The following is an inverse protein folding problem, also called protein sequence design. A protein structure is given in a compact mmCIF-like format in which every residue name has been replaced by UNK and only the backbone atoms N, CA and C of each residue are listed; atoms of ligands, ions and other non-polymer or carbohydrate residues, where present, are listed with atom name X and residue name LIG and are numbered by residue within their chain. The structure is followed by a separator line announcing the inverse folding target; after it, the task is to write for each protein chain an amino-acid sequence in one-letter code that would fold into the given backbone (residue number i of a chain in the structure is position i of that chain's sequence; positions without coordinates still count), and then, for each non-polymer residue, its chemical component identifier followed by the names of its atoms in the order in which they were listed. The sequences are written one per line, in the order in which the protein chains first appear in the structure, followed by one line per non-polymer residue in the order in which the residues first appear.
data_IF_754549078432
#
_entry.id   IF_754549078432
#
_cell.length_a   1.000
_cell.length_b   1.000
_cell.length_c   1.000
_cell.angle_alpha   90.00
_cell.angle_beta   90.00
_cell.angle_gamma   90.00
#
_symmetry.space_group_name_H-M   'P 1'
#
loop_
_entity.id
_entity.type
_entity.pdbx_description
1 polymer ?
#
# COMPACT_ATOMS: atom_id res chain seq x y z
N UNK A 1 -7.25 -3.00 -11.05
CA UNK A 1 -5.73 -3.12 -10.24
C UNK A 1 -5.22 -4.51 -9.60
N UNK A 2 -6.38 -5.76 -10.04
CA UNK A 2 -5.76 -6.83 -9.98
C UNK A 2 -3.77 -7.40 -10.45
N UNK A 3 -4.20 -6.96 -11.39
CA UNK A 3 -2.62 -7.11 -12.22
C UNK A 3 -1.38 -6.38 -11.69
N UNK A 4 -1.67 -5.44 -10.68
CA UNK A 4 -0.47 -4.63 -10.27
C UNK A 4 -0.29 -5.14 -9.02
N UNK A 5 -1.03 -5.64 -8.03
CA UNK A 5 -1.19 -6.40 -6.76
C UNK A 5 -0.27 -7.59 -7.04
N UNK A 6 -0.76 -8.27 -8.71
CA UNK A 6 0.11 -9.87 -8.85
C UNK A 6 1.35 -9.64 -8.79
N UNK A 7 1.65 -8.52 -9.53
CA UNK A 7 3.25 -8.26 -10.01
C UNK A 7 3.73 -7.74 -8.58
N UNK A 8 3.54 -7.02 -7.96
CA UNK A 8 4.13 -6.51 -6.58
C UNK A 8 4.32 -7.86 -5.98
N UNK A 9 3.68 -8.86 -6.17
CA UNK A 9 3.45 -9.67 -4.82
C UNK A 9 4.84 -10.46 -5.45
N UNK A 10 4.55 -10.68 -7.15
CA UNK A 10 5.64 -11.47 -7.89
C UNK A 10 7.44 -11.46 -7.65
N UNK A 11 7.35 -9.85 -7.60
CA UNK A 11 8.22 -8.75 -7.60
C UNK A 11 9.04 -9.21 -5.96
N UNK A 12 8.02 -8.82 -4.78
CA UNK A 12 8.51 -9.18 -4.15
C UNK A 12 9.08 -10.66 -3.06
N UNK A 13 8.33 -11.94 -3.54
CA UNK A 13 8.64 -13.12 -3.55
C UNK A 13 10.16 -13.23 -3.99
N UNK A 14 10.24 -12.69 -5.36
CA UNK A 14 11.78 -12.79 -5.82
C UNK A 14 12.73 -12.34 -5.14
N UNK A 15 12.81 -10.86 -4.82
CA UNK A 15 13.54 -10.18 -3.77
C UNK A 15 13.73 -10.58 -2.36
N UNK A 16 12.91 -11.37 -1.94
CA UNK A 16 13.26 -12.29 -0.52
C UNK A 16 13.84 -13.26 -0.87
N UNK A 17 13.23 -14.02 -2.40
CA UNK A 17 14.06 -15.42 -2.49
C UNK A 17 15.40 -15.54 -2.94
N UNK A 18 15.90 -14.15 -3.27
CA UNK A 18 17.13 -14.22 -3.70
C UNK A 18 17.82 -13.54 -2.40
N UNK A 19 17.52 -13.29 -1.48
CA UNK A 19 17.88 -12.19 -0.12
C UNK A 19 18.29 -11.40 -0.81
N UNK A 20 18.10 -10.19 -1.52
CA UNK A 20 18.07 -9.18 -2.01
C UNK A 20 17.84 -8.26 -0.88
N UNK A 21 16.94 -8.54 -0.61
CA UNK A 21 16.48 -7.57 0.53
C UNK A 21 15.92 -8.71 2.11
N UNK A 22 15.86 -8.25 3.14
CA UNK A 22 15.64 -9.23 4.27
C UNK A 22 13.89 -8.87 4.75
N UNK A 23 13.14 -7.57 4.40
CA UNK A 23 12.04 -7.04 4.52
C UNK A 23 11.28 -6.20 3.56
N UNK A 24 10.11 -6.76 3.33
CA UNK A 24 9.41 -5.85 2.39
C UNK A 24 8.48 -5.19 3.10
N UNK A 25 8.41 -3.99 3.00
CA UNK A 25 7.55 -2.97 3.54
C UNK A 25 6.68 -2.65 2.23
N UNK A 26 5.06 -2.87 2.96
CA UNK A 26 3.71 -2.86 1.76
C UNK A 26 2.40 -2.30 2.96
N UNK A 27 1.42 -2.68 1.52
CA UNK A 27 0.06 -2.57 2.15
C UNK A 27 -0.58 -3.68 2.79
N UNK A 28 -1.21 -3.95 3.53
CA UNK A 28 -2.12 -5.13 3.94
C UNK A 28 -3.62 -4.29 4.02
N UNK A 29 -4.53 -5.25 3.83
CA UNK A 29 -5.83 -4.93 4.03
C UNK A 29 -5.97 -4.51 5.75
N UNK A 30 -6.91 -3.46 6.36
CA UNK A 30 -6.47 -3.02 7.63
C UNK A 30 -7.93 -3.29 8.13
N UNK A 31 -8.51 -3.32 9.38
CA UNK A 31 -9.63 -3.84 10.09
C UNK A 31 -10.77 -3.02 9.62
N UNK A 32 -10.76 -1.47 9.20
CA UNK A 32 -11.58 -1.00 8.60
C UNK A 32 -11.87 -1.07 7.12
N UNK A 33 -13.17 -1.15 6.82
CA UNK A 33 -13.64 -0.74 5.39
C UNK A 33 -12.56 -0.01 4.61
N UNK A 34 -12.36 0.13 3.49
CA UNK A 34 -11.98 1.42 2.98
C UNK A 34 -10.54 1.71 3.26
N UNK A 35 -9.78 0.76 4.62
CA UNK A 35 -8.51 0.84 4.79
C UNK A 35 -7.63 0.01 4.81
N UNK A 36 -6.58 0.82 4.28
CA UNK A 36 -5.01 -0.55 4.01
C UNK A 36 -4.27 0.06 5.47
N UNK A 37 -3.67 -0.79 5.92
CA UNK A 37 -2.21 -0.37 6.83
C UNK A 37 -1.04 -0.90 6.38
N UNK A 38 0.06 -0.09 6.84
CA UNK A 38 1.26 -0.76 6.73
C UNK A 38 1.30 -1.85 7.19
N UNK A 39 2.08 -3.16 6.02
CA UNK A 39 2.37 -4.24 6.53
C UNK A 39 4.07 -4.44 6.38
N UNK A 40 4.52 -5.51 7.11
CA UNK A 40 6.29 -5.86 6.98
C UNK A 40 6.05 -7.22 6.63
N UNK A 41 7.17 -7.56 6.23
CA UNK A 41 6.92 -9.08 5.30
C UNK A 41 8.25 -9.42 5.48
N UNK A 42 8.67 -10.64 5.77
CA UNK A 42 10.14 -10.98 5.98
C UNK A 42 9.96 -12.58 5.30
N UNK A 43 8.80 -13.01 5.30
CA UNK A 43 8.95 -14.39 4.65
C UNK A 43 8.39 -14.50 3.29
N UNK A 44 8.68 -15.30 2.42
CA UNK A 44 7.82 -15.39 1.20
C UNK A 44 6.37 -15.51 1.16
N UNK A 45 6.07 -16.83 2.34
CA UNK A 45 5.01 -17.27 2.18
C UNK A 45 3.89 -15.92 2.79
N UNK A 46 4.55 -15.08 3.43
CA UNK A 46 3.55 -13.92 4.09
C UNK A 46 3.40 -12.56 2.59
N UNK A 47 3.99 -13.18 1.53
CA UNK A 47 3.69 -12.25 0.83
C UNK A 47 2.32 -12.12 -0.02
N UNK A 48 1.44 -12.95 -0.06
CA UNK A 48 -0.06 -12.52 -0.36
C UNK A 48 -0.71 -12.15 0.54
N UNK A 49 -0.31 -11.81 1.85
CA UNK A 49 -0.53 -10.43 2.34
C UNK A 49 -0.54 -9.27 1.90
N UNK A 50 -0.28 -8.61 0.80
CA UNK A 50 0.30 -7.49 0.43
C UNK A 50 -0.62 -7.15 -0.40
N UNK A 51 -1.24 -5.91 -0.23
CA UNK A 51 -2.82 -5.57 -1.18
C UNK A 51 -2.48 -4.55 -1.90
N UNK A 52 -2.86 -3.83 -3.27
CA UNK A 52 -2.57 -3.01 -3.55
C UNK A 52 -4.52 -2.46 -4.75
N UNK A 53 -4.42 -0.93 -3.56
CA UNK A 53 -5.50 -0.20 -4.35
C UNK A 53 -5.69 1.03 -3.79
N UNK A 54 -6.92 1.67 -4.25
CA UNK A 54 -6.77 3.10 -4.30
C UNK A 54 -6.77 3.99 -2.94
N UNK A 55 -7.25 3.09 -1.64
CA UNK A 55 -6.93 2.90 -0.31
C UNK A 55 -5.75 2.97 0.63
N UNK A 56 -4.84 2.56 -0.51
CA UNK A 56 -3.20 2.70 -0.59
C UNK A 56 -2.66 3.99 0.01
N UNK A 57 -3.28 4.81 0.91
CA UNK A 57 -2.93 6.59 1.31
C UNK A 57 -1.36 6.50 2.55
N UNK A 58 -1.33 5.21 3.04
CA UNK A 58 0.30 5.23 4.49
C UNK A 58 1.04 5.54 3.85
N UNK A 59 2.25 6.53 4.10
CA UNK A 59 3.23 6.90 3.33
C UNK A 59 3.96 5.81 4.24
N UNK A 60 4.63 5.07 3.35
CA UNK A 60 5.68 3.75 3.90
C UNK A 60 7.06 4.06 3.62
N UNK A 61 8.04 5.53 3.49
CA UNK A 61 8.52 6.07 3.12
C UNK A 61 9.41 6.27 5.39
N UNK A 62 8.60 6.87 5.62
CA UNK A 62 8.96 6.93 7.28
C UNK A 62 9.50 5.58 8.50
N UNK A 63 8.91 4.61 7.49
CA UNK A 63 9.03 3.49 7.88
C UNK A 63 10.61 2.64 7.78
N UNK A 64 11.43 3.83 6.65
CA UNK A 64 12.75 3.17 5.99
C UNK A 64 13.91 3.85 7.48
N UNK A 65 13.71 4.88 7.48
CA UNK A 65 14.26 5.99 8.54
C UNK A 65 14.73 5.18 9.61
N UNK A 66 16.23 5.38 9.92
CA UNK A 66 16.62 4.77 11.26
C UNK A 66 17.02 3.30 11.19
N UNK A 67 16.43 2.32 10.12
CA UNK A 67 16.55 0.59 10.15
C UNK A 67 17.99 0.70 9.04
N UNK A 68 18.85 -0.67 9.36
CA UNK A 68 19.54 -1.26 9.28
C UNK A 68 19.83 -2.40 8.17
N UNK A 69 18.10 -2.73 8.17
CA UNK A 69 18.15 -3.87 7.53
C UNK A 69 18.01 -3.84 6.20
N UNK A 70 18.20 -4.44 5.23
CA UNK A 70 18.04 -4.30 3.72
C UNK A 70 16.42 -4.51 3.23
N UNK A 71 15.74 -3.40 2.97
CA UNK A 71 14.22 -3.79 2.47
C UNK A 71 13.81 -3.38 1.51
N UNK A 72 12.79 -3.77 0.89
CA UNK A 72 11.90 -3.38 -0.18
C UNK A 72 10.73 -2.51 -0.01
N UNK A 73 10.46 -1.35 -0.45
CA UNK A 73 9.75 -0.81 0.04
C UNK A 73 8.69 -0.07 -1.40
N UNK A 74 7.06 -0.91 -1.15
CA UNK A 74 6.46 -0.54 -2.54
C UNK A 74 6.10 0.69 -2.18
N UNK A 75 6.18 1.53 -3.14
CA UNK A 75 6.70 3.22 -3.68
C UNK A 75 5.45 3.45 -4.66
N UNK A 76 4.56 4.74 -4.24
CA UNK A 76 4.04 5.27 -4.88
C UNK A 76 5.01 6.50 -5.49
N UNK A 77 4.90 6.92 -6.60
CA UNK A 77 5.76 7.95 -7.41
C UNK A 77 6.21 9.51 -5.97
N UNK A 78 5.09 9.36 -5.54
CA UNK A 78 5.26 10.59 -4.16
C UNK A 78 6.25 9.71 -3.16
N UNK A 79 5.85 8.72 -2.57
CA UNK A 79 6.63 7.82 -1.41
C UNK A 79 8.21 7.70 -2.21
N UNK A 80 8.52 6.97 -3.41
CA UNK A 80 9.36 7.04 -4.00
C UNK A 80 10.54 8.63 -3.92
N UNK A 81 9.61 9.58 -4.09
CA UNK A 81 10.54 10.89 -4.08
C UNK A 81 11.24 10.90 -2.94
N UNK A 82 10.15 11.19 -1.81
CA UNK A 82 10.73 10.97 -0.29
C UNK A 82 11.87 10.26 0.17
N UNK A 83 11.56 8.93 -0.49
CA UNK A 83 12.26 7.78 -0.14
C UNK A 83 13.93 8.56 -0.48
N UNK A 84 13.75 8.84 -1.94
CA UNK A 84 15.16 9.25 -2.36
C UNK A 84 15.70 10.67 -1.61
N UNK A 85 14.81 11.19 -1.40
CA UNK A 85 15.38 12.73 -0.54
C UNK A 85 15.95 11.83 0.93
N UNK A 86 15.47 11.24 1.72
CA UNK A 86 15.64 10.76 2.80
C UNK A 86 17.08 9.97 2.38
N UNK A 87 17.12 9.25 1.41
CA UNK A 87 18.35 8.77 0.82
C UNK A 87 19.60 9.72 0.90
N UNK A 88 19.15 10.70 0.10
CA UNK A 88 20.78 12.34 -0.15
C UNK A 88 20.92 12.53 1.34
N UNK A 89 20.41 12.64 2.13
CA UNK A 89 19.84 13.32 3.90
C UNK A 89 20.98 12.19 4.68
N UNK A 90 21.20 10.86 3.72
CA UNK A 90 22.16 10.07 4.93
C UNK A 90 20.83 9.68 5.82
N UNK A 91 19.62 9.09 5.90
CA UNK A 91 19.22 8.74 6.88
C UNK A 91 19.11 7.39 7.23
N UNK A 92 19.42 6.45 5.68
CA UNK A 92 19.84 5.30 5.87
C UNK A 92 21.23 5.01 4.91
N UNK A 93 21.31 3.96 5.05
CA UNK A 93 22.49 3.22 3.60
C UNK A 93 21.64 3.03 2.48
N UNK A 94 22.08 3.77 1.24
CA UNK A 94 21.09 3.69 -0.34
C UNK A 94 21.24 2.38 -0.22
N UNK A 95 22.26 1.56 -0.18
CA UNK A 95 22.36 0.10 -0.68
C UNK A 95 21.10 -1.05 -0.25
N UNK A 96 20.84 -0.04 0.92
CA UNK A 96 19.68 -1.16 2.16
C UNK A 96 18.28 -0.73 1.64
N UNK A 97 18.05 -0.09 0.14
CA UNK A 97 17.00 0.03 0.27
C UNK A 97 16.65 0.01 -1.03
N UNK A 98 15.88 -0.80 -1.49
CA UNK A 98 15.25 -1.40 -3.16
C UNK A 98 13.46 -0.69 -3.00
N UNK A 99 13.53 -0.17 -3.65
CA UNK A 99 11.96 0.82 -4.19
C UNK A 99 11.66 -0.02 -5.15
N UNK A 100 10.08 -0.92 -4.87
CA UNK A 100 9.02 -1.50 -5.79
C UNK A 100 7.88 -0.65 -6.42
N UNK A 101 8.76 0.23 -7.15
CA UNK A 101 7.53 1.28 -7.76
C UNK A 101 6.42 0.85 -8.23
N UNK A 102 5.09 1.26 -8.39
CA UNK A 102 3.92 1.23 -8.17
C UNK A 102 3.10 2.82 -9.15
N UNK A 103 2.75 2.39 -10.53
CA UNK A 103 1.64 3.40 -10.94
C UNK A 103 0.48 3.79 -9.90
N UNK A 104 0.57 4.77 -9.28
CA UNK A 104 -1.14 5.40 -8.30
C UNK A 104 -1.39 6.34 -9.81
N UNK A 105 -2.75 6.08 -9.71
CA UNK A 105 -3.78 6.77 -10.20
C UNK A 105 -4.98 7.84 -9.54
N UNK A 106 -4.05 7.89 -7.90
CA UNK A 106 -4.76 9.16 -7.00
C UNK A 106 -5.21 7.69 -5.74
N UNK A 107 -5.12 8.51 -4.74
CA UNK A 107 -5.57 8.10 -3.68
C UNK A 107 -7.17 8.23 -3.39
N UNK A 108 -7.68 7.78 -2.75
CA UNK A 108 -9.35 7.98 -2.23
C UNK A 108 -9.35 8.75 -1.06
N UNK A 109 -10.39 9.77 -1.25
CA UNK A 109 -10.34 10.81 0.38
C UNK A 109 -11.69 10.13 0.88
N UNK A 110 -11.50 9.61 1.79
CA UNK A 110 -12.37 8.87 2.84
C UNK A 110 -13.57 10.12 3.41
N UNK A 111 -13.18 11.39 3.38
CA UNK A 111 -13.80 12.80 4.22
C UNK A 111 -15.17 12.53 3.49
N UNK A 112 -14.81 12.64 1.76
CA UNK A 112 -15.86 12.78 1.16
C UNK A 112 -16.60 11.53 0.78
N UNK A 113 -16.12 10.31 1.21
CA UNK A 113 -17.47 9.02 1.48
C UNK A 113 -18.15 9.19 2.55
N UNK A 114 -17.27 9.42 3.65
CA UNK A 114 -18.03 9.22 4.79
C UNK A 114 -19.28 10.78 5.03
N UNK A 115 -18.75 11.73 4.58
CA UNK A 115 -19.83 12.64 4.11
C UNK A 115 -21.20 12.71 3.38
N UNK A 116 -21.07 11.72 2.17
CA UNK A 116 -21.72 10.96 1.46
C UNK A 116 -22.94 10.48 1.93
N UNK A 117 -22.15 9.16 3.40
CA UNK A 117 -22.71 7.80 4.08
C UNK A 117 -24.01 8.66 5.37
N UNK A 118 -23.38 10.06 5.38
CA UNK A 118 -24.53 10.61 6.56
C UNK A 118 -24.58 9.39 7.78
N UNK A 119 -23.60 8.92 8.52
CA UNK A 119 -23.32 8.38 9.42
C UNK A 119 -23.51 6.83 9.42
N UNK A 120 -24.19 6.52 8.24
CA UNK A 120 -24.30 4.95 7.60
C UNK A 120 -22.98 3.93 8.01
N UNK A 121 -22.98 3.03 8.80
CA UNK A 121 -21.65 2.15 8.93
C UNK A 121 -21.50 1.32 7.16
N UNK A 122 -20.57 1.05 7.30
CA UNK A 122 -19.88 0.70 5.75
C UNK A 122 -19.49 -1.12 6.55
N UNK A 123 -19.88 -1.65 5.91
CA UNK A 123 -19.19 -3.16 6.42
C UNK A 123 -18.31 -3.70 5.55
N UNK A 124 -18.43 -3.07 4.12
CA UNK A 124 -17.45 -3.52 3.14
C UNK A 124 -17.52 -3.00 1.99
N UNK A 125 -15.77 -2.54 1.51
CA UNK A 125 -16.19 -1.66 0.69
C UNK A 125 -14.91 -2.77 -0.10
N UNK A 126 -15.39 -2.06 -1.85
CA UNK A 126 -14.01 -3.01 -2.48
C UNK A 126 -13.75 -1.87 -3.63
N UNK A 127 -12.72 -1.26 -4.29
CA UNK A 127 -12.51 -0.43 -5.18
C UNK A 127 -12.45 -0.94 -6.38
N UNK A 128 -12.83 -0.67 -7.81
CA UNK A 128 -12.91 -1.35 -8.65
C UNK A 128 -12.32 -0.14 -9.69
N UNK A 129 -11.28 0.22 -10.10
CA UNK A 129 -10.12 1.38 -11.08
C UNK A 129 -11.11 2.12 -10.78
N UNK A 130 -11.63 2.86 -11.55
CA UNK A 130 -13.36 3.76 -11.39
C UNK A 130 -14.62 4.25 -10.68
N UNK A 131 -14.48 3.22 -10.27
CA UNK A 131 -16.13 3.21 -8.98
C UNK A 131 -15.64 2.39 -7.45
N UNK A 132 -15.77 2.61 -6.61
CA UNK A 132 -16.11 2.32 -5.65
C UNK A 132 -17.28 1.72 -4.87
N UNK A 133 -17.37 0.47 -4.42
CA UNK A 133 -18.65 -0.01 -4.01
C UNK A 133 -18.65 0.04 -2.56
N UNK A 134 -19.44 0.38 -1.96
CA UNK A 134 -19.48 0.42 -0.53
C UNK A 134 -20.93 -0.23 -0.17
N UNK A 135 -21.12 -1.11 0.47
CA UNK A 135 -21.87 -1.63 1.45
C UNK A 135 -22.29 -2.16 2.72
N UNK A 136 -23.37 -1.18 3.15
CA UNK A 136 -23.65 -1.50 4.72
C UNK A 136 -25.05 -2.19 4.74
N UNK A 137 -25.58 -2.13 6.58
CA UNK A 137 -26.83 -2.60 6.60
C UNK A 137 -27.77 -1.82 5.44
N UNK A 138 -28.22 -3.02 4.42
CA UNK A 138 -29.44 -2.40 3.83
C UNK A 138 -29.09 -1.52 2.93
N UNK A 139 -27.67 -0.73 2.46
CA UNK A 139 -27.54 -0.09 1.00
C UNK A 139 -26.26 -0.61 0.60
N UNK A 140 -26.15 -0.36 -0.77
CA UNK A 140 -24.91 -0.66 -1.83
C UNK A 140 -25.52 1.11 -2.18
N UNK A 141 -24.36 1.62 -2.34
CA UNK A 141 -23.67 2.76 -3.10
C UNK A 141 -22.28 2.57 -4.18
N UNK A 142 -22.43 2.78 -5.21
CA UNK A 142 -21.44 2.93 -6.28
C UNK A 142 -20.59 4.54 -6.38
N UNK A 143 -19.95 4.83 -6.25
CA UNK A 143 -19.19 6.03 -5.84
C UNK A 143 -18.29 6.16 -7.14
N UNK A 144 -18.72 7.04 -8.28
CA UNK A 144 -17.03 7.30 -9.53
C UNK A 144 -15.95 7.83 -8.25
N UNK A 145 -14.65 7.34 -8.70
CA UNK A 145 -13.42 7.90 -8.09
C UNK A 145 -13.09 9.10 -8.06
#
# INVERSE_FOLDING_TARGET
MENIEKAIREVAEKLLSEKKVDLIIGYERGTLPLRTTPCFVDKVEDVHRLVWNASCDANLSKYVVGRKEKMGVVAKGCDARLIAVCAVEKQFPRENVVIIGVPCLGVIDRKKIEAKLEGKEVLEAVVEDEQIKVKGEGFEFVLPK
#
